data_IF_242427825483
#
_entry.id   IF_242427825483
#
_cell.length_a   1.000
_cell.length_b   1.000
_cell.length_c   1.000
_cell.angle_alpha   90.00
_cell.angle_beta   90.00
_cell.angle_gamma   90.00
#
_symmetry.space_group_name_H-M   'P 1'
#
loop_
_entity.id
_entity.type
_entity.pdbx_description
1 polymer ?
#
# COMPACT_ATOMS: atom_id res chain seq x y z
N UNK A 1 18.81 8.85 -24.62
CA UNK A 1 18.30 9.03 -23.61
C UNK A 1 18.08 7.47 -22.59
N UNK A 2 18.60 7.51 -21.16
CA UNK A 2 18.59 6.21 -20.17
C UNK A 2 17.22 6.52 -19.63
N UNK A 3 16.72 5.21 -19.85
CA UNK A 3 15.36 4.78 -19.05
C UNK A 3 15.79 4.43 -17.13
N UNK A 4 15.31 5.70 -16.63
CA UNK A 4 14.90 5.52 -15.47
C UNK A 4 13.52 4.84 -14.90
N UNK A 5 13.88 3.42 -14.48
CA UNK A 5 12.62 2.26 -13.72
C UNK A 5 12.32 2.76 -12.41
N UNK A 6 12.89 3.84 -12.15
CA UNK A 6 12.46 4.51 -10.32
C UNK A 6 11.20 5.38 -10.83
N UNK A 7 10.79 6.07 -11.03
CA UNK A 7 9.60 6.29 -12.06
C UNK A 7 7.98 5.74 -11.95
N UNK A 8 8.73 4.72 -12.91
CA UNK A 8 7.41 3.34 -13.22
C UNK A 8 7.46 2.45 -11.90
N UNK A 9 8.18 2.28 -11.35
CA UNK A 9 8.51 1.49 -9.84
C UNK A 9 7.46 1.92 -9.17
N UNK A 10 7.90 3.68 -8.63
CA UNK A 10 6.95 4.33 -7.69
C UNK A 10 5.56 4.37 -8.19
N UNK A 11 4.86 4.49 -9.87
CA UNK A 11 3.69 5.21 -9.96
C UNK A 11 3.15 3.53 -10.00
N UNK A 12 3.29 2.16 -10.45
CA UNK A 12 2.88 1.40 -10.20
C UNK A 12 2.66 1.00 -8.70
N UNK A 13 3.37 1.40 -7.57
CA UNK A 13 2.57 1.52 -6.38
C UNK A 13 1.74 2.61 -5.75
N UNK A 14 2.25 3.84 -5.91
CA UNK A 14 1.41 5.03 -5.82
C UNK A 14 -0.03 4.93 -6.28
N UNK A 15 -0.12 4.58 -7.67
CA UNK A 15 -1.66 4.65 -7.94
C UNK A 15 -2.48 3.77 -7.93
N UNK A 16 -2.05 2.42 -7.26
CA UNK A 16 -3.42 1.00 -6.64
C UNK A 16 -3.42 1.72 -5.27
N UNK A 17 -2.73 2.38 -4.60
CA UNK A 17 -2.82 2.84 -3.33
C UNK A 17 -3.70 3.75 -3.35
N UNK A 18 -3.64 4.80 -4.24
CA UNK A 18 -4.48 5.92 -4.07
C UNK A 18 -6.01 5.07 -4.90
N UNK A 19 -5.72 4.50 -5.57
CA UNK A 19 -7.31 3.72 -5.86
C UNK A 19 -7.39 3.34 -4.26
N UNK A 20 -7.05 2.65 -3.59
CA UNK A 20 -7.52 1.42 -2.28
C UNK A 20 -8.15 3.07 -1.20
N UNK A 21 -7.35 4.08 -1.46
CA UNK A 21 -7.88 5.12 -0.21
C UNK A 21 -9.29 5.42 -1.37
N UNK A 22 -9.24 6.10 -2.89
CA UNK A 22 -10.67 6.42 -2.96
C UNK A 22 -11.63 5.36 -2.86
N UNK A 23 -11.55 4.15 -2.92
CA UNK A 23 -12.61 2.89 -2.69
C UNK A 23 -13.09 2.98 -1.63
N UNK A 24 -12.31 3.80 -0.08
CA UNK A 24 -12.94 3.37 1.49
C UNK A 24 -13.08 5.18 1.29
N UNK A 25 -12.65 6.00 0.76
CA UNK A 25 -13.55 7.34 0.97
C UNK A 25 -14.75 7.87 1.25
N UNK A 26 -15.59 7.36 0.24
CA UNK A 26 -17.11 7.57 0.06
C UNK A 26 -17.76 7.06 1.45
N UNK A 27 -17.29 5.83 2.04
CA UNK A 27 -17.97 5.10 3.25
C UNK A 27 -17.12 5.70 4.00
N UNK A 28 -16.32 6.01 4.30
CA UNK A 28 -15.60 7.35 5.53
C UNK A 28 -16.56 8.38 5.44
N UNK A 29 -16.64 9.52 4.58
CA UNK A 29 -17.70 10.59 4.66
C UNK A 29 -18.58 10.42 4.76
N UNK A 30 -19.64 9.02 4.69
CA UNK A 30 -20.84 8.69 5.29
C UNK A 30 -20.90 8.48 6.90
N UNK A 31 -19.91 8.05 7.27
CA UNK A 31 -19.60 7.93 8.81
C UNK A 31 -19.32 8.90 8.98
N UNK A 32 -18.65 9.68 8.66
CA UNK A 32 -18.54 11.07 8.80
C UNK A 32 -19.29 11.88 9.65
N UNK A 33 -20.51 12.02 8.73
CA UNK A 33 -21.95 12.69 8.83
C UNK A 33 -22.38 12.31 10.23
N UNK A 34 -22.10 10.72 10.50
CA UNK A 34 -22.96 10.18 11.35
C UNK A 34 -22.91 10.20 12.69
N UNK A 35 -21.93 11.61 13.07
CA UNK A 35 -21.38 11.71 14.33
C UNK A 35 -20.52 10.52 15.26
N UNK A 36 -20.60 9.60 14.77
CA UNK A 36 -19.90 8.51 15.06
C UNK A 36 -18.54 9.33 16.10
N UNK A 37 -18.01 8.60 16.74
CA UNK A 37 -16.52 9.29 17.66
C UNK A 37 -15.48 8.62 16.41
N UNK A 38 -14.36 9.44 16.23
CA UNK A 38 -13.35 8.92 15.89
C UNK A 38 -12.73 7.66 16.87
N UNK A 39 -12.82 6.90 16.20
CA UNK A 39 -12.02 5.87 16.83
C UNK A 39 -10.46 5.40 15.49
N UNK A 40 -9.52 4.43 16.35
CA UNK A 40 -8.70 3.86 15.50
C UNK A 40 -8.29 2.77 15.80
N UNK A 41 -8.90 1.60 14.38
CA UNK A 41 -8.60 0.29 14.89
C UNK A 41 -7.65 0.02 14.48
N UNK A 42 -6.67 -0.53 15.82
CA UNK A 42 -4.93 -0.83 15.94
C UNK A 42 -4.98 -2.06 15.42
N UNK A 43 -6.28 -3.09 15.64
CA UNK A 43 -5.85 -4.51 15.45
C UNK A 43 -5.59 -4.61 13.64
N UNK A 44 -6.70 -4.10 12.72
CA UNK A 44 -6.84 -3.68 11.75
C UNK A 44 -5.40 -3.38 10.88
N UNK A 45 -4.87 -2.32 11.77
CA UNK A 45 -3.56 -1.32 11.14
C UNK A 45 -2.48 -2.39 11.14
N UNK A 46 -2.08 -2.84 12.54
CA UNK A 46 -1.04 -4.13 12.53
C UNK A 46 -1.16 -5.46 12.01
N UNK A 47 -2.49 -5.95 11.69
CA UNK A 47 -2.90 -7.10 11.24
C UNK A 47 -2.47 -7.13 10.12
N UNK A 48 -3.07 -5.97 8.81
CA UNK A 48 -3.52 -5.47 7.74
C UNK A 48 -2.13 -4.42 6.64
N UNK A 49 -2.52 -3.23 7.44
CA UNK A 49 -1.59 -2.20 7.18
C UNK A 49 -0.22 -2.70 7.34
N UNK A 50 0.07 -3.12 8.74
CA UNK A 50 1.90 -3.50 8.63
C UNK A 50 2.28 -4.12 7.59
N UNK A 51 1.71 -5.63 7.23
CA UNK A 51 2.12 -6.45 6.86
C UNK A 51 2.23 -6.11 4.95
N UNK A 52 1.27 -5.43 4.81
CA UNK A 52 1.10 -5.03 3.11
C UNK A 52 2.20 -3.90 2.92
N UNK A 53 1.90 -2.69 3.96
CA UNK A 53 3.58 -1.82 3.94
C UNK A 53 4.54 -2.36 3.68
N UNK A 54 5.35 -3.26 4.25
CA UNK A 54 6.46 -4.54 4.56
C UNK A 54 6.61 -4.73 2.87
N UNK A 55 5.18 -5.85 2.24
CA UNK A 55 5.25 -6.10 1.15
C UNK A 55 5.74 -4.89 0.00
N UNK A 56 5.18 -3.63 0.11
CA UNK A 56 5.09 -2.74 -0.92
C UNK A 56 6.75 -2.03 -0.84
N UNK A 57 7.40 -2.29 0.79
CA UNK A 57 8.81 -1.77 0.99
C UNK A 57 9.53 -2.65 0.02
N UNK A 58 9.15 -4.19 0.51
CA UNK A 58 10.15 -5.21 -0.49
C UNK A 58 10.03 -5.02 -1.81
N UNK A 59 8.67 -4.10 -2.45
CA UNK A 59 8.84 -3.86 -3.85
C UNK A 59 9.27 -2.52 -4.08
N UNK A 60 9.91 -1.59 -3.73
CA UNK A 60 11.14 -0.87 -3.78
C UNK A 60 12.54 -0.78 -3.64
N UNK A 61 12.84 -1.90 -2.64
CA UNK A 61 14.01 -1.79 -2.57
C UNK A 61 15.12 -2.64 -3.22
N UNK A 62 14.60 -3.24 -4.02
CA UNK A 62 15.69 -3.66 -5.68
C UNK A 62 16.34 -2.74 -6.74
N UNK A 63 15.48 -1.64 -6.04
CA UNK A 63 15.69 -0.05 -7.04
C UNK A 63 16.28 1.03 -6.58
N UNK A 64 16.61 0.37 -4.73
CA UNK A 64 17.34 1.21 -4.24
C UNK A 64 19.05 1.07 -3.47
N UNK A 65 20.00 2.00 -3.19
CA UNK A 65 21.12 1.32 -2.72
C UNK A 65 21.04 -0.12 -1.68
N UNK A 66 19.67 0.02 -1.01
CA UNK A 66 19.31 -1.33 -0.15
C UNK A 66 19.83 -2.57 -0.74
N UNK A 67 19.42 -2.85 -1.99
CA UNK A 67 19.30 -4.26 -2.70
C UNK A 67 20.55 -4.90 -2.49
N UNK A 68 21.54 -3.98 -2.07
CA UNK A 68 22.71 -4.97 -2.41
C UNK A 68 23.14 -6.01 -0.97
N UNK A 69 22.27 -5.31 0.38
CA UNK A 69 22.34 -5.37 1.69
C UNK A 69 21.30 -6.69 2.13
N UNK A 70 20.08 -6.36 1.38
CA UNK A 70 18.66 -7.47 1.29
C UNK A 70 18.45 -8.51 0.72
N UNK A 71 18.31 -9.52 1.03
CA UNK A 71 17.88 -10.59 -0.02
C UNK A 71 16.36 -10.45 -0.28
N UNK A 72 16.10 -10.35 -1.25
CA UNK A 72 14.83 -9.96 -1.62
C UNK A 72 14.31 -11.45 -2.51
N UNK A 73 13.21 -11.37 -1.93
CA UNK A 73 12.14 -12.72 -2.66
C UNK A 73 12.08 -12.73 -4.56
N UNK A 74 12.70 -13.36 -5.11
CA UNK A 74 12.70 -13.45 -6.54
C UNK A 74 11.07 -13.08 -6.96
N UNK A 75 10.09 -13.82 -6.40
CA UNK A 75 8.68 -13.42 -7.18
C UNK A 75 8.39 -12.00 -7.09
N UNK A 76 8.96 -11.38 -6.44
CA UNK A 76 8.94 -9.78 -6.48
C UNK A 76 9.72 -9.02 -7.50
N UNK A 77 10.42 -9.54 -8.17
CA UNK A 77 11.87 -9.37 -9.12
C UNK A 77 10.83 -10.16 -10.43
N UNK A 78 10.54 -10.96 -10.51
CA UNK A 78 10.73 -12.22 -12.25
C UNK A 78 8.30 -12.30 -12.06
N UNK A 79 7.97 -11.71 -10.67
CA UNK A 79 6.24 -11.84 -10.67
C UNK A 79 5.94 -11.09 -11.93
N UNK A 80 4.23 -11.46 -11.76
CA UNK A 80 3.34 -10.20 -11.77
C UNK A 80 3.70 -8.99 -11.52
N UNK A 81 3.15 -8.12 -11.89
CA UNK A 81 3.02 -6.49 -10.60
C UNK A 81 1.65 -6.88 -10.22
N UNK A 82 0.46 -7.60 -10.23
CA UNK A 82 -0.86 -8.27 -9.36
C UNK A 82 -0.04 -7.98 -7.90
N UNK A 83 0.97 -8.65 -7.32
CA UNK A 83 0.83 -8.55 -5.93
C UNK A 83 0.88 -7.15 -5.18
N UNK A 84 1.65 -6.46 -6.17
CA UNK A 84 2.48 -4.97 -5.59
C UNK A 84 0.75 -3.94 -6.11
N UNK A 85 0.28 -4.06 -6.65
CA UNK A 85 -1.10 -3.95 -6.98
C UNK A 85 -2.04 -4.20 -5.80
N UNK A 86 -2.36 -5.30 -5.36
CA UNK A 86 -3.50 -5.43 -4.78
C UNK A 86 -2.84 -5.09 -3.37
N UNK A 87 -1.70 -5.48 -3.32
CA UNK A 87 -1.16 -4.86 -1.97
C UNK A 87 -1.36 -3.62 -1.77
N UNK A 88 -1.10 -2.51 -2.87
CA UNK A 88 -1.51 -1.20 -3.07
C UNK A 88 -2.52 -0.69 -2.69
N UNK A 89 -3.40 -1.37 -3.10
CA UNK A 89 -5.20 -0.96 -2.90
C UNK A 89 -5.31 -1.61 -1.70
N UNK A 90 -4.69 -2.76 -1.02
CA UNK A 90 -5.28 -3.21 0.48
C UNK A 90 -4.54 -2.18 1.57
N UNK A 91 -3.59 -2.14 0.93
CA UNK A 91 -2.81 -0.79 2.38
C UNK A 91 -3.38 0.51 2.20
N UNK A 92 -3.88 0.92 0.58
CA UNK A 92 -5.01 2.42 1.07
C UNK A 92 -6.14 1.86 1.64
N UNK A 93 -6.89 1.10 1.32
CA UNK A 93 -8.09 0.93 1.47
C UNK A 93 -8.19 0.84 3.47
N UNK A 94 -7.34 0.03 3.61
CA UNK A 94 -7.33 -0.42 4.90
C UNK A 94 -6.84 1.01 5.93
N UNK A 95 -5.72 1.95 5.50
CA UNK A 95 -5.80 3.04 6.47
C UNK A 95 -6.20 3.72 6.37
N UNK A 96 -7.50 3.92 5.61
CA UNK A 96 -8.79 4.48 6.07
C UNK A 96 -10.24 4.15 6.50
N UNK A 97 -9.85 2.79 6.70
CA UNK A 97 -10.67 1.66 7.15
C UNK A 97 -10.46 1.71 9.07
N UNK A 98 -9.39 1.74 9.37
CA UNK A 98 -8.61 1.34 10.44
C UNK A 98 -9.49 3.34 11.27
N UNK A 99 -9.89 3.96 10.44
CA UNK A 99 -10.06 5.46 11.13
C UNK A 99 -11.40 5.50 11.91
N UNK A 100 -12.57 4.20 12.02
CA UNK A 100 -13.92 4.27 12.36
C UNK A 100 -14.35 2.62 12.35
N UNK A 101 -14.56 2.27 13.80
CA UNK A 101 -15.28 1.33 14.04
C UNK A 101 -16.75 1.55 14.39
#
# INVERSE_FOLDING_TARGET
>A
MKFEVMPVVLYGIIFPFVIGLLLRLPKLLIEMRQNKHWTFDWIKFIAIAIPTLCVIAMAILPYTAAAEFIKIPLIMMEGTPIIQTITGIVLGYTLLDCLKK
#
